data_IF_233293750114
#
_entry.id   IF_233293750114
#
_cell.length_a   1.000
_cell.length_b   1.000
_cell.length_c   1.000
_cell.angle_alpha   90.00
_cell.angle_beta   90.00
_cell.angle_gamma   90.00
#
_symmetry.space_group_name_H-M   'P 1'
#
loop_
_entity.id
_entity.type
_entity.pdbx_description
1 polymer ?
#
# COMPACT_ATOMS: atom_id res chain seq x y z
N UNK A 1 -31.28 15.55 2.95
CA UNK A 1 -29.94 16.22 3.25
C UNK A 1 -28.65 15.59 2.67
N UNK A 2 -27.95 16.17 2.26
CA UNK A 2 -26.80 15.42 1.86
C UNK A 2 -25.78 15.51 2.55
N UNK A 3 -24.30 14.91 2.92
CA UNK A 3 -23.46 14.52 3.69
C UNK A 3 -22.50 14.10 3.13
N UNK A 4 -21.19 14.69 3.46
CA UNK A 4 -19.73 14.24 2.60
C UNK A 4 -19.10 13.55 3.50
N UNK A 5 -18.90 12.43 3.29
CA UNK A 5 -18.43 10.95 3.96
C UNK A 5 -16.71 11.32 3.54
N UNK A 6 -15.71 11.13 4.05
CA UNK A 6 -14.39 10.34 3.54
C UNK A 6 -14.05 9.12 4.03
N UNK A 7 -13.81 7.83 3.01
CA UNK A 7 -13.49 6.89 3.30
C UNK A 7 -11.74 6.82 2.71
N UNK A 8 -10.92 6.42 3.91
CA UNK A 8 -9.54 6.33 3.92
C UNK A 8 -9.08 4.48 4.17
N UNK A 9 -8.75 3.79 2.99
CA UNK A 9 -7.75 2.72 2.80
C UNK A 9 -6.54 2.91 3.22
N UNK A 10 -6.07 1.65 3.63
CA UNK A 10 -4.45 1.24 3.55
C UNK A 10 -4.21 0.35 3.52
N UNK A 11 -3.45 0.29 2.53
CA UNK A 11 -2.97 -1.41 1.89
C UNK A 11 -1.46 -1.78 2.19
N UNK A 12 -1.00 -2.84 2.36
CA UNK A 12 0.05 -2.99 2.96
C UNK A 12 0.56 -4.69 2.60
N UNK A 13 1.78 -4.96 1.95
CA UNK A 13 2.13 -6.39 1.43
C UNK A 13 3.22 -6.25 2.36
N UNK A 14 3.69 -7.43 2.73
CA UNK A 14 5.12 -7.92 3.17
C UNK A 14 5.64 -8.70 1.77
N UNK A 15 6.94 -8.27 1.51
CA UNK A 15 7.37 -9.26 0.47
C UNK A 15 8.81 -9.94 0.99
N UNK A 16 9.42 -11.06 0.25
CA UNK A 16 10.29 -11.19 0.38
C UNK A 16 11.64 -11.04 -0.69
N UNK A 17 12.57 -10.24 -0.50
CA UNK A 17 13.18 -9.47 -1.02
C UNK A 17 14.72 -10.01 -1.00
N UNK A 18 15.66 -10.85 -1.89
CA UNK A 18 16.96 -11.14 -2.09
C UNK A 18 17.73 -9.97 -2.34
N UNK A 19 18.94 -9.48 -0.89
CA UNK A 19 19.51 -8.51 -1.70
C UNK A 19 21.25 -8.59 -0.86
N UNK A 20 22.30 -7.96 -1.36
CA UNK A 20 23.17 -8.08 -0.33
C UNK A 20 23.32 -7.34 1.11
N UNK A 21 22.09 -6.31 0.53
CA UNK A 21 22.18 -5.05 1.57
C UNK A 21 20.47 -4.43 1.86
N UNK A 22 20.57 -3.74 2.66
CA UNK A 22 19.07 -3.24 3.00
C UNK A 22 18.79 -1.93 2.17
N UNK A 23 19.55 -1.25 1.45
CA UNK A 23 20.06 -0.18 0.59
C UNK A 23 19.07 -0.98 -0.26
N UNK A 24 20.04 -2.13 -0.71
CA UNK A 24 19.91 -2.67 -2.23
C UNK A 24 18.52 -3.53 -2.09
N UNK A 25 17.81 -4.26 -1.24
CA UNK A 25 16.99 -4.43 -0.73
C UNK A 25 15.75 -3.18 -1.38
N UNK A 26 15.81 -2.39 -0.78
CA UNK A 26 14.61 -1.08 -0.51
C UNK A 26 14.75 -0.93 -2.33
N UNK A 27 16.12 -0.37 -2.76
CA UNK A 27 16.18 -0.39 -4.55
C UNK A 27 15.62 -1.49 -5.29
N UNK A 28 15.55 -2.85 -5.04
CA UNK A 28 14.70 -3.94 -5.54
C UNK A 28 13.49 -3.64 -5.53
N UNK A 29 13.11 -3.50 -4.04
CA UNK A 29 11.76 -3.31 -3.56
C UNK A 29 11.13 -2.19 -4.61
N UNK A 30 11.86 -1.09 -4.61
CA UNK A 30 10.91 -0.07 -5.46
C UNK A 30 11.02 0.05 -7.04
N UNK A 31 11.86 -1.08 -7.50
CA UNK A 31 11.90 -1.46 -8.79
C UNK A 31 11.02 -2.22 -8.97
N UNK A 32 10.66 -3.20 -8.31
CA UNK A 32 9.39 -3.92 -8.92
C UNK A 32 8.15 -3.18 -8.66
N UNK A 33 7.77 -2.55 -7.77
CA UNK A 33 6.81 -1.59 -7.30
C UNK A 33 6.19 -0.70 -8.44
N UNK A 34 7.48 0.11 -9.23
CA UNK A 34 7.41 0.78 -9.95
C UNK A 34 6.96 -0.57 -11.53
N UNK A 35 7.72 -1.27 -11.75
CA UNK A 35 7.24 -2.19 -12.69
C UNK A 35 5.92 -3.11 -12.67
N UNK A 36 5.26 -2.88 -12.03
CA UNK A 36 4.10 -3.63 -11.51
C UNK A 36 4.24 -5.28 -10.88
N UNK A 37 5.56 -5.39 -10.76
CA UNK A 37 5.50 -7.08 -10.09
C UNK A 37 4.74 -7.05 -8.78
N UNK A 38 4.72 -5.70 -8.26
CA UNK A 38 4.02 -5.79 -6.93
C UNK A 38 2.86 -4.95 -7.24
N UNK A 39 1.66 -5.59 -6.97
CA UNK A 39 0.25 -4.82 -7.01
C UNK A 39 -0.43 -4.85 -6.11
N UNK A 40 -0.69 -4.20 -5.02
CA UNK A 40 -1.62 -3.87 -3.81
C UNK A 40 -2.90 -4.05 -3.98
N UNK A 41 -3.80 -5.40 -3.32
CA UNK A 41 -5.04 -5.53 -4.11
C UNK A 41 -6.03 -5.44 -2.43
N UNK A 42 -7.35 -5.53 -2.67
CA UNK A 42 -8.07 -5.23 -1.52
C UNK A 42 -7.81 -6.55 -0.26
N UNK A 43 -7.16 -7.69 -0.65
CA UNK A 43 -6.96 -8.68 0.20
C UNK A 43 -5.47 -7.90 1.03
N UNK A 44 -4.69 -7.28 0.43
CA UNK A 44 -3.82 -6.43 1.22
C UNK A 44 -4.08 -5.25 2.51
N UNK A 45 -5.94 -4.84 2.56
CA UNK A 45 -6.02 -3.74 3.16
C UNK A 45 -6.16 -4.13 4.73
N UNK A 46 -5.36 -3.28 5.47
CA UNK A 46 -5.03 -3.06 7.04
C UNK A 46 -5.76 -2.52 7.80
N UNK A 47 -6.36 -1.54 7.02
CA UNK A 47 -7.10 -0.45 7.70
C UNK A 47 -7.88 0.08 7.13
N UNK A 48 -8.90 0.68 7.01
CA UNK A 48 -10.30 1.33 6.91
C UNK A 48 -10.60 2.43 7.89
N UNK A 49 -10.73 3.75 7.40
CA UNK A 49 -11.58 4.75 8.11
C UNK A 49 -12.64 5.76 7.12
N UNK A 50 -13.77 5.39 8.11
CA UNK A 50 -14.66 6.44 7.60
C UNK A 50 -15.15 7.59 8.73
N UNK A 51 -14.68 8.71 7.72
CA UNK A 51 -15.48 10.05 8.66
C UNK A 51 -16.36 11.04 7.99
N UNK A 52 -17.50 11.37 8.41
CA UNK A 52 -18.45 12.73 8.34
C UNK A 52 -17.57 13.86 8.49
N UNK A 53 -17.47 14.30 7.45
CA UNK A 53 -16.87 15.89 6.89
C UNK A 53 -17.85 16.98 7.34
N UNK A 54 -19.38 16.95 6.97
CA UNK A 54 -20.12 17.73 7.29
C UNK A 54 -21.61 17.08 7.70
#
# INVERSE_FOLDING_TARGET
>A
MKWNVEITETLQRRIEVEAESTEAAERKAWTMYHNGDIVLESSDLVDAELAVLQ
#
